data_IF_914803984028
#
_entry.id   IF_914803984028
#
_cell.length_a   1.000
_cell.length_b   1.000
_cell.length_c   1.000
_cell.angle_alpha   90.00
_cell.angle_beta   90.00
_cell.angle_gamma   90.00
#
_symmetry.space_group_name_H-M   'P 1'
#
loop_
_entity.id
_entity.type
_entity.pdbx_description
1 polymer ?
#
# COMPACT_ATOMS: atom_id res chain seq x y z
N UNK A 1 63.50 6.82 0.06
CA UNK A 1 62.85 5.36 0.61
C UNK A 1 61.28 5.78 1.09
N UNK A 2 61.85 7.23 1.82
CA UNK A 2 60.09 7.53 2.84
C UNK A 2 58.94 7.75 1.72
N UNK A 3 59.39 7.85 0.11
CA UNK A 3 58.64 8.18 -0.20
C UNK A 3 57.40 7.56 -0.96
N UNK A 4 58.14 6.21 -1.34
CA UNK A 4 57.63 4.78 -1.49
C UNK A 4 56.78 4.06 -0.56
N UNK A 5 57.06 4.24 1.02
CA UNK A 5 56.14 3.87 2.08
C UNK A 5 55.06 4.79 1.84
N UNK A 6 54.72 5.60 1.97
CA UNK A 6 53.81 6.45 1.90
C UNK A 6 52.65 6.30 0.82
N UNK A 7 52.80 5.67 -0.63
CA UNK A 7 52.39 5.62 -1.50
C UNK A 7 51.68 4.40 -1.35
N UNK A 8 51.94 3.17 -1.18
CA UNK A 8 51.58 1.96 -0.90
C UNK A 8 50.70 1.50 0.33
N UNK A 9 51.04 2.73 1.68
CA UNK A 9 49.90 2.89 2.41
C UNK A 9 48.70 3.83 2.04
N UNK A 10 48.86 4.91 1.18
CA UNK A 10 47.38 5.19 0.29
C UNK A 10 46.47 4.31 -0.07
N UNK A 11 47.09 3.58 -0.85
CA UNK A 11 46.29 2.11 -2.08
C UNK A 11 46.15 1.09 -1.22
N UNK A 12 46.59 0.75 0.17
CA UNK A 12 46.00 -0.29 1.08
C UNK A 12 44.83 0.35 1.73
N UNK A 13 44.84 1.37 2.23
CA UNK A 13 43.66 1.76 2.88
C UNK A 13 42.62 2.22 1.51
N UNK A 14 42.73 2.69 0.14
CA UNK A 14 41.81 2.39 -0.89
C UNK A 14 41.41 1.08 -1.10
N UNK A 15 42.28 0.04 -0.92
CA UNK A 15 41.82 -1.30 -1.14
C UNK A 15 40.44 -1.81 -0.21
N UNK A 16 40.78 -1.15 1.33
CA UNK A 16 39.79 -1.57 2.16
C UNK A 16 38.59 -1.18 1.76
N UNK A 17 39.17 0.45 1.86
CA UNK A 17 37.43 1.06 1.58
C UNK A 17 36.62 0.45 0.30
N UNK A 18 37.45 0.23 -1.03
CA UNK A 18 36.51 -0.46 -1.76
C UNK A 18 35.68 -2.06 -1.73
N UNK A 19 36.43 -2.59 -0.73
CA UNK A 19 36.26 -3.96 0.40
C UNK A 19 34.98 -3.07 1.00
N UNK A 20 34.94 -2.30 1.67
CA UNK A 20 34.10 -2.12 2.74
C UNK A 20 32.27 -1.59 1.76
N UNK A 21 32.84 -0.51 0.70
CA UNK A 21 31.77 -0.04 0.02
C UNK A 21 30.98 -0.92 -0.86
N UNK A 22 31.67 -2.02 -1.16
CA UNK A 22 31.42 -3.49 -2.13
C UNK A 22 30.26 -4.22 -1.43
N UNK A 23 30.54 -4.54 0.08
CA UNK A 23 30.02 -4.78 0.88
C UNK A 23 28.50 -4.10 1.32
N UNK A 24 28.94 -3.08 1.39
CA UNK A 24 27.66 -1.95 2.08
C UNK A 24 26.85 -2.10 0.34
N UNK A 25 27.00 -1.98 -0.38
CA UNK A 25 26.35 -1.79 -2.15
C UNK A 25 25.69 -3.28 -1.80
N UNK A 26 26.49 -4.50 -1.70
CA UNK A 26 25.67 -5.81 -1.23
C UNK A 26 24.28 -5.52 -0.53
N UNK A 27 24.65 -4.84 0.94
CA UNK A 27 23.61 -5.13 2.39
C UNK A 27 22.86 -4.18 1.26
N UNK A 28 22.76 -2.74 0.66
CA UNK A 28 21.89 -1.70 0.79
C UNK A 28 20.85 -2.45 -0.66
N UNK A 29 21.77 -3.26 -1.90
CA UNK A 29 20.91 -4.20 -2.51
C UNK A 29 19.82 -5.18 -2.28
N UNK A 30 20.17 -5.92 -0.98
CA UNK A 30 20.17 -7.20 -0.20
C UNK A 30 18.28 -6.43 0.31
N UNK A 31 18.45 -5.34 1.23
CA UNK A 31 17.14 -4.47 2.07
C UNK A 31 16.27 -3.95 0.65
N UNK A 32 16.40 -3.50 -0.43
CA UNK A 32 15.95 -2.90 -0.90
C UNK A 32 15.24 -4.20 -2.31
N UNK A 33 15.82 -5.15 -2.46
CA UNK A 33 15.17 -6.53 -2.61
C UNK A 33 13.74 -6.89 -1.41
N UNK A 34 14.29 -7.07 -0.58
CA UNK A 34 13.61 -7.05 0.56
C UNK A 34 12.04 -6.43 0.65
N UNK A 35 12.13 -5.13 0.98
CA UNK A 35 11.29 -4.03 0.72
C UNK A 35 10.51 -4.19 -0.67
N UNK A 36 11.27 -4.52 -1.77
CA UNK A 36 10.11 -4.57 -2.77
C UNK A 36 9.13 -5.84 -2.63
N UNK A 37 9.78 -6.61 -2.12
CA UNK A 37 8.93 -8.49 -2.10
C UNK A 37 7.72 -7.53 -1.22
N UNK A 38 8.28 -7.05 0.19
CA UNK A 38 7.30 -6.13 0.93
C UNK A 38 5.67 -5.72 0.23
N UNK A 39 6.17 -4.76 -0.50
CA UNK A 39 5.65 -3.91 -1.28
C UNK A 39 4.49 -4.63 -2.22
N UNK A 40 5.13 -5.80 -2.98
CA UNK A 40 4.63 -6.19 -3.97
C UNK A 40 3.16 -7.03 -3.05
N UNK A 41 4.06 -7.72 -2.35
CA UNK A 41 2.77 -8.22 -0.84
C UNK A 41 1.79 -7.64 -0.83
N UNK A 42 1.85 -6.41 -0.37
CA UNK A 42 1.08 -5.26 0.10
C UNK A 42 0.28 -4.66 -1.14
N UNK A 43 0.51 -4.98 -2.17
CA UNK A 43 0.05 -4.11 -3.37
C UNK A 43 -1.59 -5.53 -3.60
N UNK A 44 -0.78 -6.46 -3.71
CA UNK A 44 -1.87 -7.68 -3.81
C UNK A 44 -2.68 -7.29 -2.59
N UNK A 45 -2.94 -7.62 -1.34
CA UNK A 45 -3.38 -7.28 -0.38
C UNK A 45 -4.28 -6.25 -0.32
N UNK A 46 -3.68 -5.00 -1.08
CA UNK A 46 -4.27 -3.56 -1.32
C UNK A 46 -5.72 -4.19 -2.46
N UNK A 47 -5.04 -4.35 -3.53
CA UNK A 47 -6.32 -5.10 -4.42
C UNK A 47 -7.60 -5.70 -3.72
N UNK A 48 -6.92 -7.28 -3.17
CA UNK A 48 -8.23 -7.82 -2.30
C UNK A 48 -9.02 -6.87 -1.41
N UNK A 49 -8.64 -5.57 -0.75
CA UNK A 49 -9.38 -4.77 -0.27
C UNK A 49 -10.24 -4.41 -1.23
N UNK A 50 -9.67 -3.63 -2.12
CA UNK A 50 -10.47 -2.98 -3.29
C UNK A 50 -11.25 -3.34 -4.16
N UNK A 51 -11.04 -4.67 -4.16
CA UNK A 51 -12.33 -5.73 -4.79
C UNK A 51 -13.36 -6.14 -3.81
N UNK A 52 -12.62 -6.52 -2.70
CA UNK A 52 -14.22 -6.18 -1.81
C UNK A 52 -15.13 -5.29 -1.17
N UNK A 53 -14.26 -4.08 -1.25
CA UNK A 53 -15.13 -2.81 -1.07
C UNK A 53 -16.20 -2.56 -2.29
N UNK A 54 -15.68 -2.93 -3.43
CA UNK A 54 -16.38 -3.13 -4.97
C UNK A 54 -17.44 -3.73 -4.68
N UNK A 55 -17.38 -5.46 -4.05
CA UNK A 55 -18.41 -6.37 -4.38
C UNK A 55 -19.95 -5.53 -3.25
N UNK A 56 -19.21 -5.71 -2.04
CA UNK A 56 -19.94 -4.93 -1.53
C UNK A 56 -20.74 -3.60 -1.45
N UNK A 57 -19.90 -2.29 -2.33
CA UNK A 57 -20.94 -1.76 -2.99
C UNK A 57 -21.74 -1.82 -4.18
N UNK A 58 -21.68 -3.00 -4.85
CA UNK A 58 -22.60 -4.04 -5.90
C UNK A 58 -23.83 -4.40 -4.57
N UNK A 59 -23.38 -5.45 -3.39
CA UNK A 59 -24.62 -5.63 -3.31
C UNK A 59 -25.95 -4.75 -1.94
N UNK A 60 -24.96 -3.62 -2.25
CA UNK A 60 -25.48 -1.79 -1.14
C UNK A 60 -26.49 -2.06 -2.53
N UNK A 61 -25.95 -1.68 -3.60
CA UNK A 61 -26.58 -0.90 -4.98
C UNK A 61 -28.03 -2.19 -5.02
N UNK A 62 -27.40 -3.13 -5.01
CA UNK A 62 -28.55 -4.28 -5.79
C UNK A 62 -29.34 -4.25 -4.65
N UNK A 63 -29.14 -4.00 -3.36
CA UNK A 63 -30.54 -4.51 -2.03
C UNK A 63 -31.35 -2.74 -2.15
N UNK A 64 -30.45 -1.85 -2.52
CA UNK A 64 -31.07 -0.91 -2.43
C UNK A 64 -31.73 -0.72 -3.80
N UNK A 65 -31.89 -1.12 -4.54
CA UNK A 65 -33.28 -1.62 -6.18
C UNK A 65 -33.62 -2.10 -5.65
N UNK A 66 -33.59 -3.07 -4.29
CA UNK A 66 -34.91 -4.03 -4.31
C UNK A 66 -35.91 -3.31 -2.77
N UNK A 67 -35.16 -2.37 -2.54
CA UNK A 67 -35.74 -1.30 -1.41
C UNK A 67 -36.53 -0.39 -2.11
N UNK A 68 -36.07 0.37 -3.23
CA UNK A 68 -37.21 0.39 -3.87
C UNK A 68 -38.53 0.36 -5.25
N UNK A 69 -38.04 -1.05 -5.25
CA UNK A 69 -39.18 -2.02 -5.84
C UNK A 69 -40.30 -2.33 -4.47
N UNK A 70 -39.72 -2.85 -2.76
CA UNK A 70 -40.40 -3.05 -2.46
C UNK A 70 -41.69 -1.78 -2.10
N UNK A 71 -40.69 -0.74 -1.53
CA UNK A 71 -41.32 0.12 -1.58
C UNK A 71 -42.42 1.13 -2.76
N UNK A 72 -42.47 0.93 -3.69
CA UNK A 72 -43.42 0.61 -4.74
C UNK A 72 -44.55 -0.18 -5.37
N UNK A 73 -44.32 -1.79 -4.47
CA UNK A 73 -45.18 -2.36 -4.47
C UNK A 73 -46.02 -1.85 -2.78
N UNK A 74 -45.33 -1.57 -1.72
CA UNK A 74 -46.07 -1.33 -0.64
C UNK A 74 -47.31 0.03 -1.26
N UNK A 75 -46.46 0.98 -2.01
CA UNK A 75 -47.52 1.32 -2.57
C UNK A 75 -48.21 1.42 -3.01
N UNK A 76 -48.28 0.45 -3.95
CA UNK A 76 -49.19 -0.03 -5.21
C UNK A 76 -50.63 -0.78 -4.43
N UNK A 77 -49.96 -1.63 -3.17
CA UNK A 77 -50.93 -2.25 -2.63
C UNK A 77 -51.73 -1.70 -1.61
N UNK A 78 -51.86 -0.35 -0.78
CA UNK A 78 -51.91 0.29 -0.55
C UNK A 78 -53.16 1.06 -0.73
N UNK A 79 -52.72 1.85 -2.21
CA UNK A 79 -53.85 2.46 -3.35
C UNK A 79 -54.68 1.03 -3.47
N UNK A 80 -54.46 0.23 -3.66
CA UNK A 80 -55.49 -0.77 -3.88
C UNK A 80 -56.24 -1.21 -2.85
N UNK A 81 -55.60 -1.47 -1.89
CA UNK A 81 -56.86 -1.29 -0.60
C UNK A 81 -57.54 0.02 -0.19
N UNK A 82 -57.60 0.82 -1.11
CA UNK A 82 -58.91 1.78 -1.24
C UNK A 82 -60.05 1.10 -1.74
N UNK A 83 -59.67 0.39 -2.83
CA UNK A 83 -60.71 -0.12 -3.72
C UNK A 83 -61.73 -1.09 -2.59
N UNK A 84 -62.97 -0.97 -3.50
CA UNK A 84 -64.31 -2.07 -2.91
C UNK A 84 -64.09 -3.46 -3.33
N UNK A 85 -63.05 -4.19 -2.61
CA UNK A 85 -63.09 -5.45 -2.92
C UNK A 85 -63.74 -6.71 -1.96
N UNK A 86 -63.57 -7.65 -2.21
CA UNK A 86 -64.30 -8.54 -0.95
C UNK A 86 -63.02 -8.87 0.10
N UNK A 87 -63.83 -9.50 1.04
CA UNK A 87 -63.03 -10.06 2.14
C UNK A 87 -61.74 -10.67 2.24
N UNK A 88 -61.73 -11.73 1.30
CA UNK A 88 -60.64 -12.90 0.91
C UNK A 88 -59.47 -11.88 0.47
N UNK A 89 -59.83 -11.20 -0.40
CA UNK A 89 -58.83 -10.25 -1.50
C UNK A 89 -57.72 -9.06 -0.86
N UNK A 90 -59.31 -8.88 0.33
CA UNK A 90 -58.55 -8.23 1.10
C UNK A 90 -57.59 -8.42 2.41
N UNK A 91 -57.83 -9.88 2.96
CA UNK A 91 -57.02 -10.62 3.67
C UNK A 91 -55.45 -10.81 2.62
N UNK A 92 -55.82 -10.92 1.40
CA UNK A 92 -54.69 -11.50 0.87
C UNK A 92 -53.49 -10.30 0.78
N UNK A 93 -53.95 -9.10 -0.05
CA UNK A 93 -53.69 -7.69 -0.01
C UNK A 93 -52.69 -7.11 1.57
N UNK A 94 -53.35 -7.41 3.10
CA UNK A 94 -52.88 -7.19 3.91
C UNK A 94 -51.60 -8.26 4.61
N UNK A 95 -52.46 -9.60 4.20
CA UNK A 95 -51.29 -10.44 4.87
C UNK A 95 -49.87 -9.92 3.47
N UNK A 96 -49.25 -9.77 2.11
CA UNK A 96 -48.42 -8.91 1.41
C UNK A 96 -47.93 -8.21 2.33
N UNK A 97 -48.73 -6.98 2.43
CA UNK A 97 -48.34 -5.64 2.79
C UNK A 97 -47.09 -6.27 4.15
N UNK A 98 -48.12 -6.73 4.98
CA UNK A 98 -47.05 -7.00 6.35
C UNK A 98 -45.67 -8.21 5.92
N UNK A 99 -45.70 -8.81 4.87
CA UNK A 99 -44.62 -9.47 4.21
C UNK A 99 -43.68 -8.14 3.90
N UNK A 100 -44.01 -7.76 2.54
CA UNK A 100 -42.97 -6.72 2.29
C UNK A 100 -42.47 -5.55 3.42
N UNK A 101 -43.55 -5.38 4.47
CA UNK A 101 -43.36 -3.98 5.39
C UNK A 101 -41.71 -5.02 6.46
N UNK A 102 -41.87 -5.89 6.34
CA UNK A 102 -40.91 -6.95 7.27
C UNK A 102 -39.56 -6.90 6.49
N UNK A 103 -40.13 -7.30 5.45
CA UNK A 103 -38.84 -7.20 4.32
C UNK A 103 -37.87 -5.70 4.22
N UNK A 104 -38.79 -4.85 4.17
CA UNK A 104 -38.10 -3.27 4.13
C UNK A 104 -37.33 -2.79 5.74
N UNK A 105 -38.10 -3.01 6.56
CA UNK A 105 -37.36 -3.09 8.07
C UNK A 105 -35.93 -3.41 7.75
N UNK A 106 -36.15 -5.32 7.37
CA UNK A 106 -34.49 -5.54 7.55
C UNK A 106 -33.76 -5.14 6.44
N UNK A 107 -34.07 -4.39 5.18
CA UNK A 107 -33.36 -4.17 4.95
C UNK A 107 -32.57 -2.28 5.11
N UNK A 108 -33.63 -1.63 5.59
CA UNK A 108 -33.34 -0.72 6.53
C UNK A 108 -32.72 -1.00 7.92
N UNK A 109 -32.43 -1.66 8.00
CA UNK A 109 -31.88 -2.47 9.82
C UNK A 109 -30.62 -1.38 9.66
N UNK A 110 -29.99 -1.52 11.24
CA UNK A 110 -29.08 -1.28 11.64
C UNK A 110 -27.85 -1.48 11.14
N UNK A 111 -26.72 -0.87 11.61
CA UNK A 111 -25.37 -1.34 10.78
C UNK A 111 -25.11 -3.16 11.64
N UNK A 112 -25.20 -3.13 12.56
CA UNK A 112 -25.40 -4.40 13.16
C UNK A 112 -26.38 -5.85 12.87
N UNK A 113 -26.85 -5.11 11.73
CA UNK A 113 -28.17 -6.49 10.90
C UNK A 113 -27.48 -6.71 10.04
N UNK A 114 -26.77 -7.98 9.43
CA UNK A 114 -26.30 -8.33 8.80
C UNK A 114 -26.95 -8.44 7.53
N UNK A 115 -26.80 -7.88 5.87
CA UNK A 115 -27.37 -7.55 5.25
C UNK A 115 -28.07 -6.16 4.80
N UNK A 116 -28.44 -5.66 6.09
CA UNK A 116 -28.71 -4.27 5.80
C UNK A 116 -28.39 -3.55 4.99
N UNK A 117 -28.51 -2.30 4.23
CA UNK A 117 -28.37 -1.18 3.24
C UNK A 117 -27.15 -0.48 4.05
N UNK A 118 -27.51 -0.37 5.78
CA UNK A 118 -26.40 0.10 6.12
C UNK A 118 -25.12 -0.42 6.72
N UNK A 119 -25.43 -1.60 6.94
CA UNK A 119 -23.82 -2.89 7.04
C UNK A 119 -23.51 -3.14 5.67
N UNK A 120 -23.98 -3.10 4.49
CA UNK A 120 -23.22 -2.99 3.66
C UNK A 120 -22.16 -1.74 3.27
N UNK A 121 -22.98 -0.81 3.28
CA UNK A 121 -22.10 0.26 3.27
C UNK A 121 -21.21 0.55 3.72
N UNK A 122 -21.37 0.12 5.88
CA UNK A 122 -20.16 0.23 6.16
C UNK A 122 -19.22 -0.80 5.84
N UNK A 123 -19.42 -1.79 5.57
CA UNK A 123 -18.72 -2.70 5.22
C UNK A 123 -17.74 -2.56 3.55
N UNK A 124 -18.20 -1.81 2.76
CA UNK A 124 -17.40 -1.23 1.33
C UNK A 124 -16.69 0.19 2.03
N UNK A 125 -17.01 1.14 2.66
CA UNK A 125 -16.57 2.20 3.09
C UNK A 125 -15.18 1.66 4.14
N UNK A 126 -15.70 0.54 5.11
CA UNK A 126 -14.26 0.00 5.94
C UNK A 126 -12.70 -1.02 5.49
N UNK A 127 -13.71 -1.70 3.90
CA UNK A 127 -12.74 -1.85 3.31
C UNK A 127 -11.90 -1.00 1.92
N UNK A 128 -12.62 0.07 1.73
CA UNK A 128 -11.82 1.15 1.00
C UNK A 128 -11.00 1.27 1.79
N UNK A 129 -11.14 2.09 3.08
CA UNK A 129 -10.47 2.74 3.97
C UNK A 129 -8.98 1.81 4.56
N UNK A 130 -9.15 0.31 4.29
CA UNK A 130 -7.92 -0.37 4.51
C UNK A 130 -6.81 -0.42 3.34
N UNK A 131 -7.70 -0.41 2.11
CA UNK A 131 -7.42 -0.27 0.72
C UNK A 131 -6.43 0.99 0.84
N UNK A 132 -7.41 2.09 1.62
CA UNK A 132 -6.32 3.57 1.08
C UNK A 132 -5.32 3.72 2.44
N UNK A 133 -5.14 2.84 3.19
CA UNK A 133 -4.48 2.88 4.43
C UNK A 133 -3.02 2.00 3.46
N UNK A 134 -3.49 0.71 2.85
CA UNK A 134 -2.10 0.18 1.84
C UNK A 134 -1.94 0.82 1.17
N UNK A 135 -2.35 1.50 0.24
CA UNK A 135 -2.01 2.52 -0.34
C UNK A 135 -0.96 3.34 -0.16
N UNK A 136 -0.60 4.07 1.13
CA UNK A 136 -0.38 5.16 1.74
C UNK A 136 1.28 4.07 2.17
N UNK A 137 1.17 3.33 2.78
CA UNK A 137 2.35 1.91 3.29
C UNK A 137 3.08 2.00 2.01
N UNK A 138 2.44 1.66 0.62
CA UNK A 138 3.09 1.04 -0.57
C UNK A 138 3.93 2.59 -0.78
N UNK A 139 3.43 3.73 -0.57
CA UNK A 139 3.94 4.72 -1.45
C UNK A 139 5.61 4.85 -0.17
N UNK A 140 5.32 4.67 1.22
CA UNK A 140 5.95 4.92 2.14
C UNK A 140 7.54 3.83 1.50
N UNK A 141 7.08 2.66 1.79
CA UNK A 141 7.94 1.66 1.44
C UNK A 141 8.75 1.83 -0.09
N UNK A 142 8.00 2.63 -1.23
CA UNK A 142 8.79 2.79 -2.14
C UNK A 142 9.62 3.90 -2.60
N UNK A 143 9.74 5.06 -1.57
CA UNK A 143 10.42 5.90 -1.12
C UNK A 143 11.76 5.48 -0.17
N UNK A 144 11.58 4.47 0.56
CA UNK A 144 12.85 3.59 1.05
C UNK A 144 13.63 2.52 0.03
N UNK A 145 12.67 2.04 -0.76
CA UNK A 145 13.45 1.31 -1.69
C UNK A 145 14.30 2.39 -2.70
N UNK A 146 13.86 3.79 -3.48
CA UNK A 146 14.42 4.34 -3.87
C UNK A 146 15.68 5.01 -3.28
N UNK A 147 15.65 5.25 -2.18
CA UNK A 147 16.24 5.43 -1.13
C UNK A 147 18.03 4.71 -1.25
N UNK A 148 17.10 3.28 -1.05
CA UNK A 148 18.50 2.56 -0.86
C UNK A 148 18.98 2.40 -2.16
N UNK A 149 18.32 2.39 -3.24
CA UNK A 149 18.85 2.08 -4.60
C UNK A 149 19.69 2.96 -5.14
N UNK A 150 19.71 4.57 -4.53
CA UNK A 150 20.49 5.60 -4.73
C UNK A 150 21.76 4.91 -4.39
N UNK A 151 21.56 5.25 -2.59
CA UNK A 151 22.87 4.72 -1.97
C UNK A 151 23.78 3.35 -2.43
N UNK A 152 22.94 2.71 -3.30
CA UNK A 152 23.75 1.51 -4.08
C UNK A 152 24.82 1.90 -5.04
N UNK A 153 24.27 2.99 -5.86
CA UNK A 153 24.40 3.45 -7.14
C UNK A 153 25.70 4.44 -6.92
N UNK A 154 25.49 4.89 -5.68
CA UNK A 154 26.82 5.42 -4.75
C UNK A 154 28.02 5.32 -4.70
N UNK A 155 27.14 3.63 -3.48
CA UNK A 155 28.54 3.41 -3.15
C UNK A 155 29.44 2.22 -4.46
N UNK A 156 28.58 2.13 -5.66
CA UNK A 156 29.51 0.93 -6.82
C UNK A 156 30.08 2.34 -7.83
N UNK A 157 30.00 3.31 -7.73
CA UNK A 157 30.44 4.81 -8.06
C UNK A 157 31.65 4.67 -7.49
N UNK A 158 31.60 4.59 -5.93
CA UNK A 158 32.87 5.29 -5.36
C UNK A 158 33.61 3.84 -5.55
N UNK A 159 33.04 2.45 -5.48
CA UNK A 159 34.03 1.26 -5.60
C UNK A 159 34.53 1.52 -6.66
N UNK A 160 34.04 1.81 -8.15
CA UNK A 160 34.73 2.26 -9.23
C UNK A 160 35.68 3.23 -9.19
N UNK A 161 35.68 4.18 -8.54
CA UNK A 161 36.39 5.44 -8.85
C UNK A 161 38.00 5.19 -8.05
N UNK A 162 37.19 3.92 -6.79
CA UNK A 162 38.61 3.78 -5.94
C UNK A 162 39.62 2.62 -6.82
N UNK A 163 38.87 1.60 -7.49
CA UNK A 163 39.65 0.47 -7.98
C UNK A 163 40.69 1.45 -9.40
N UNK A 164 39.95 2.17 -10.11
CA UNK A 164 40.32 2.87 -10.81
C UNK A 164 41.81 4.12 -10.63
N UNK A 165 41.57 4.48 -9.63
CA UNK A 165 42.97 5.25 -8.65
C UNK A 165 43.90 4.42 -8.23
N UNK A 166 43.24 2.48 -7.70
CA UNK A 166 44.40 2.08 -7.61
C UNK A 166 45.03 1.20 -8.40
N UNK A 167 44.56 1.08 -9.58
CA UNK A 167 45.43 0.58 -10.69
C UNK A 167 45.77 1.76 -11.54
N UNK A 168 45.81 2.28 -12.01
CA UNK A 168 46.26 4.23 -12.33
C UNK A 168 47.05 4.78 -11.13
N UNK A 169 47.24 4.10 -10.30
CA UNK A 169 48.44 4.72 -9.27
C UNK A 169 48.07 6.18 -8.77
N UNK A 170 46.61 6.52 -9.56
CA UNK A 170 46.36 8.37 -9.26
C UNK A 170 45.70 8.06 -8.35
N UNK A 171 45.96 9.09 -7.09
CA UNK A 171 45.75 9.36 -6.24
C UNK A 171 44.04 10.55 -6.18
N UNK A 172 44.20 10.96 -7.15
CA UNK A 172 43.26 12.22 -7.50
C UNK A 172 42.26 12.25 -7.63
N UNK A 173 41.75 10.63 -7.89
CA UNK A 173 41.13 10.14 -8.02
C UNK A 173 40.14 8.86 -7.19
N UNK A 174 41.13 8.87 -5.89
CA UNK A 174 40.51 8.19 -4.94
C UNK A 174 40.30 9.39 -3.79
N UNK A 175 40.50 10.27 -4.18
CA UNK A 175 39.52 11.49 -2.91
C UNK A 175 37.97 11.38 -3.43
N UNK A 176 37.67 11.29 -4.54
CA UNK A 176 35.82 11.66 -4.70
C UNK A 176 35.58 10.79 -4.61
N UNK A 177 36.40 9.21 -5.21
CA UNK A 177 35.52 7.71 -4.39
C UNK A 177 35.40 7.90 -2.37
N UNK A 178 36.68 8.80 -1.79
CA UNK A 178 36.13 8.33 -0.57
C UNK A 178 34.53 9.66 -0.09
N UNK A 179 34.82 10.64 -0.72
CA UNK A 179 34.02 11.87 -0.49
C UNK A 179 32.45 11.04 -1.21
N UNK A 180 32.23 10.19 -2.11
CA UNK A 180 30.86 9.83 -2.44
C UNK A 180 30.97 8.30 -1.31
N UNK A 181 31.60 7.94 -1.69
CA UNK A 181 31.06 6.84 -0.16
C UNK A 181 31.06 7.07 0.76
N UNK A 182 31.21 8.40 1.50
CA UNK A 182 31.42 8.92 2.94
C UNK A 182 29.30 10.08 2.89
N UNK A 183 29.31 9.96 1.49
CA UNK A 183 27.77 10.72 1.09
C UNK A 183 26.61 9.02 1.33
N UNK A 184 27.01 8.47 0.65
CA UNK A 184 26.34 7.20 0.30
C UNK A 184 26.03 6.33 2.09
N UNK A 185 27.16 6.63 2.82
CA UNK A 185 26.91 5.69 4.20
C UNK A 185 25.85 7.09 5.50
N UNK A 186 26.53 8.06 4.52
CA UNK A 186 25.45 9.10 5.58
C UNK A 186 23.70 9.36 5.30
N UNK A 187 23.71 8.53 3.78
CA UNK A 187 22.27 8.90 3.26
C UNK A 187 21.37 6.96 3.88
N UNK A 188 22.85 5.92 4.01
CA UNK A 188 22.31 4.98 4.44
C UNK A 188 21.95 4.71 6.23
N UNK A 189 22.84 5.35 6.96
CA UNK A 189 22.29 5.93 8.16
C UNK A 189 21.10 6.83 8.51
N UNK A 190 20.82 7.51 7.62
CA UNK A 190 19.82 8.22 7.78
C UNK A 190 18.60 7.86 7.55
N UNK A 191 18.06 6.52 6.22
CA UNK A 191 17.46 5.94 6.19
C UNK A 191 17.28 4.96 7.62
N UNK A 192 18.10 4.32 7.70
CA UNK A 192 18.53 3.29 8.88
C UNK A 192 17.67 3.65 10.58
N UNK A 193 18.53 4.86 10.46
CA UNK A 193 18.04 5.20 12.26
C UNK A 193 17.36 6.82 12.36
N UNK A 194 16.62 6.95 11.30
CA UNK A 194 16.21 8.38 11.28
C UNK A 194 15.04 8.48 9.90
N UNK A 195 14.12 7.32 9.92
CA UNK A 195 12.93 6.89 9.18
C UNK A 195 11.95 8.29 9.10
N UNK A 196 11.96 9.00 10.13
CA UNK A 196 10.96 9.91 10.15
C UNK A 196 10.98 11.00 9.47
N UNK A 197 12.61 11.29 8.98
CA UNK A 197 12.66 12.82 8.73
C UNK A 197 12.64 12.30 6.62
N UNK A 198 12.09 11.30 6.64
CA UNK A 198 12.05 11.02 5.05
C UNK A 198 10.13 11.13 4.71
N UNK A 199 9.31 10.73 5.76
CA UNK A 199 7.84 10.68 5.62
C UNK A 199 7.40 12.29 5.41
#
# INVERSE_FOLDING_TARGET
MEKMHSVSGFFLIVTFFIIGVSILAVYTTTLATELGLEKDDLQITSLAHLVKSMDWENDYNEEKIGERILKAQLDNLNITLQGNFTKNIVTEIENNFATYESHLENLEGSVTVNGSLLNLKHKAESEYDSFLQSVDHISDISKKIGMYELTTILLIIAAGLGGVSEISRNKLLGYPAFLIGAVAVIILFMITFMPSILT
#
